data_IF_239172414750
#
_entry.id   IF_239172414750
#
_cell.length_a   1.000
_cell.length_b   1.000
_cell.length_c   1.000
_cell.angle_alpha   90.00
_cell.angle_beta   90.00
_cell.angle_gamma   90.00
#
_symmetry.space_group_name_H-M   'P 1'
#
loop_
_entity.id
_entity.type
_entity.pdbx_description
1 polymer ?
#
# COMPACT_ATOMS: atom_id res chain seq x y z
N UNK A 1 23.64 24.85 1.30
CA UNK A 1 22.69 25.24 0.52
C UNK A 1 21.62 24.26 -0.20
N UNK A 2 21.73 24.08 -1.45
CA UNK A 2 20.92 22.38 -1.49
C UNK A 2 21.04 21.45 -0.48
N UNK A 3 22.52 20.96 0.03
CA UNK A 3 23.11 19.81 0.85
C UNK A 3 21.86 19.94 1.96
N UNK A 4 21.95 21.24 2.74
CA UNK A 4 21.29 21.27 3.67
C UNK A 4 19.45 21.14 3.73
N UNK A 5 18.88 21.94 2.06
CA UNK A 5 17.65 21.42 2.28
C UNK A 5 17.37 19.92 1.88
N UNK A 6 17.76 19.21 1.02
CA UNK A 6 17.97 17.64 1.05
C UNK A 6 18.19 16.78 2.30
N UNK A 7 18.80 17.38 3.22
CA UNK A 7 18.74 17.27 4.92
C UNK A 7 18.03 17.41 5.51
N UNK A 8 16.90 18.58 5.09
CA UNK A 8 15.83 18.64 5.89
C UNK A 8 14.36 18.16 5.48
N UNK A 9 14.34 18.05 3.93
CA UNK A 9 13.24 17.04 3.61
C UNK A 9 13.30 15.67 3.79
N UNK A 10 14.59 15.03 4.06
CA UNK A 10 15.10 13.59 4.53
C UNK A 10 14.58 13.21 5.82
N UNK A 11 14.25 14.16 6.43
CA UNK A 11 14.00 14.23 7.54
C UNK A 11 12.74 13.80 8.29
N UNK A 12 12.11 12.85 9.41
CA UNK A 12 10.59 12.31 9.53
C UNK A 12 9.38 13.64 9.65
N UNK A 13 9.16 13.96 8.65
CA UNK A 13 8.07 14.89 9.13
C UNK A 13 6.72 15.04 10.06
N UNK A 14 6.70 15.75 11.14
CA UNK A 14 5.38 15.61 11.84
C UNK A 14 4.07 15.30 11.59
N UNK A 15 3.15 14.60 11.92
CA UNK A 15 2.26 14.14 11.57
C UNK A 15 1.35 15.82 11.21
N UNK A 16 1.67 16.30 12.11
CA UNK A 16 0.55 17.83 12.11
C UNK A 16 1.11 18.39 10.59
N UNK A 17 2.25 18.35 10.37
CA UNK A 17 2.44 18.73 8.58
C UNK A 17 2.68 17.63 7.59
N UNK A 18 2.39 16.56 7.66
CA UNK A 18 1.91 15.86 7.01
C UNK A 18 0.53 15.89 6.50
N UNK A 19 -0.18 15.61 7.66
CA UNK A 19 -1.44 15.44 7.27
C UNK A 19 -2.40 17.00 6.61
N UNK A 20 -2.07 18.24 7.38
CA UNK A 20 -2.49 18.94 6.03
C UNK A 20 -2.10 18.94 4.95
N UNK A 21 -0.79 19.07 4.57
CA UNK A 21 -0.53 18.62 2.99
C UNK A 21 -1.15 17.66 2.66
N UNK A 22 -1.35 16.39 2.86
CA UNK A 22 -2.36 15.27 2.63
C UNK A 22 -3.49 15.80 2.33
N UNK A 23 -4.01 16.82 3.32
CA UNK A 23 -5.43 17.25 3.04
C UNK A 23 -5.54 18.57 1.95
N UNK A 24 -4.84 19.28 1.64
CA UNK A 24 -4.47 20.37 0.31
C UNK A 24 -4.47 19.30 -0.66
N UNK A 25 -3.93 18.32 -1.05
CA UNK A 25 -3.56 17.59 -2.30
C UNK A 25 -4.90 16.91 -2.35
N UNK A 26 -5.81 16.18 -1.16
CA UNK A 26 -7.08 15.86 -1.30
C UNK A 26 -8.17 16.44 -1.37
N UNK A 27 -7.63 17.66 -1.19
CA UNK A 27 -9.08 18.73 -1.05
C UNK A 27 -8.73 19.45 -3.15
N UNK A 28 -7.58 19.43 -3.23
CA UNK A 28 -7.25 19.69 -4.58
C UNK A 28 -8.06 18.58 -5.51
N UNK A 29 -7.73 17.30 -5.53
CA UNK A 29 -8.05 16.13 -6.13
C UNK A 29 -9.77 16.64 -6.46
N UNK A 30 -10.35 16.29 -5.01
CA UNK A 30 -11.41 16.49 -4.91
C UNK A 30 -12.55 17.76 -5.94
N UNK A 31 -11.46 18.88 -5.55
CA UNK A 31 -12.30 19.99 -6.67
C UNK A 31 -11.61 20.05 -8.03
N UNK A 32 -11.06 19.50 -8.40
CA UNK A 32 -10.89 19.26 -9.96
C UNK A 32 -11.54 17.55 -10.46
N UNK A 33 -12.34 17.10 -9.53
CA UNK A 33 -13.38 16.20 -9.63
C UNK A 33 -12.18 14.47 -9.91
N UNK A 34 -10.90 14.56 -9.63
CA UNK A 34 -10.45 13.73 -10.14
C UNK A 34 -10.37 13.12 -8.86
N UNK A 35 -10.07 11.49 -8.81
CA UNK A 35 -9.83 10.33 -7.81
C UNK A 35 -8.59 9.98 -7.16
N UNK A 36 -8.68 9.39 -5.99
CA UNK A 36 -7.66 8.97 -5.50
C UNK A 36 -7.33 7.07 -5.34
N UNK A 37 -7.80 6.80 -5.64
CA UNK A 37 -7.78 5.44 -6.32
C UNK A 37 -6.38 4.58 -6.93
N UNK A 38 -6.08 3.51 -6.18
CA UNK A 38 -5.11 2.72 -6.72
C UNK A 38 -5.83 1.44 -7.27
N UNK A 39 -6.60 0.86 -6.71
CA UNK A 39 -7.02 -0.80 -6.72
C UNK A 39 -7.78 -0.34 -8.35
N UNK A 40 -8.40 0.84 -8.70
CA UNK A 40 -9.08 0.81 -10.35
C UNK A 40 -7.73 0.58 -11.55
N UNK A 41 -6.46 1.04 -10.81
CA UNK A 41 -5.55 0.85 -11.88
C UNK A 41 -5.31 -0.82 -12.21
N UNK A 42 -5.54 -1.42 -11.55
CA UNK A 42 -5.10 -3.20 -11.61
C UNK A 42 -6.38 -3.68 -12.55
N UNK A 43 -7.44 -3.01 -11.99
CA UNK A 43 -9.09 -3.60 -13.24
C UNK A 43 -8.87 -2.53 -14.56
N UNK A 44 -8.36 -1.46 -14.91
CA UNK A 44 -7.94 -1.03 -15.93
C UNK A 44 -6.86 -1.51 -16.98
N UNK A 45 -5.56 -1.91 -16.01
CA UNK A 45 -5.01 -2.99 -16.60
C UNK A 45 -5.13 -3.75 -17.45
N UNK A 46 -5.97 -5.05 -16.41
CA UNK A 46 -6.55 -6.16 -16.78
C UNK A 46 -8.06 -5.97 -17.95
N UNK A 47 -8.41 -4.61 -18.40
CA UNK A 47 -9.15 -4.23 -19.68
C UNK A 47 -8.33 -4.26 -20.64
N UNK A 48 -7.03 -3.36 -20.36
CA UNK A 48 -6.04 -2.88 -21.11
C UNK A 48 -5.87 -4.55 -22.07
N UNK A 49 -5.54 -4.98 -21.28
CA UNK A 49 -4.46 -6.67 -21.67
C UNK A 49 -5.94 -7.46 -22.67
N UNK A 50 -7.07 -6.69 -22.40
CA UNK A 50 -7.98 -7.56 -23.93
C UNK A 50 -8.94 -8.55 -22.66
N UNK A 51 -9.07 -8.53 -21.01
CA UNK A 51 -9.48 -8.83 -19.77
C UNK A 51 -11.57 -8.76 -20.15
N UNK A 52 -11.59 -7.76 -21.10
CA UNK A 52 -12.76 -7.80 -21.59
C UNK A 52 -13.47 -8.66 -22.17
N UNK A 53 -12.76 -9.57 -23.26
CA UNK A 53 -13.21 -10.28 -23.88
C UNK A 53 -13.66 -11.57 -23.16
N UNK A 54 -13.41 -11.74 -22.32
CA UNK A 54 -13.12 -12.90 -21.04
C UNK A 54 -14.53 -12.91 -19.86
N UNK A 55 -14.79 -11.11 -19.50
CA UNK A 55 -15.39 -10.82 -18.37
C UNK A 55 -15.88 -9.80 -18.76
N UNK A 56 -17.12 -9.88 -18.52
CA UNK A 56 -17.96 -8.38 -18.84
C UNK A 56 -17.77 -7.25 -17.69
N UNK A 57 -16.96 -7.99 -16.37
CA UNK A 57 -16.77 -6.73 -15.42
C UNK A 57 -14.91 -6.22 -16.23
N UNK A 58 -14.25 -6.47 -17.13
CA UNK A 58 -13.34 -5.68 -17.46
C UNK A 58 -13.60 -5.15 -18.76
N UNK A 59 -15.49 -5.27 -19.38
CA UNK A 59 -15.55 -4.41 -20.67
C UNK A 59 -16.04 -3.30 -20.35
N UNK A 60 -15.28 -2.59 -20.38
CA UNK A 60 -15.80 -1.11 -19.55
C UNK A 60 -14.51 0.18 -20.47
N UNK A 61 -15.29 1.16 -20.94
CA UNK A 61 -13.97 2.08 -21.39
C UNK A 61 -13.35 2.83 -20.65
N UNK A 62 -11.76 2.38 -20.37
CA UNK A 62 -10.71 2.39 -19.35
C UNK A 62 -10.36 3.69 -19.89
N UNK A 63 -10.59 5.16 -20.81
CA UNK A 63 -10.34 5.58 -20.70
C UNK A 63 -10.88 6.54 -20.10
N UNK A 64 -11.73 6.59 -19.65
CA UNK A 64 -12.35 6.82 -18.13
C UNK A 64 -11.59 7.50 -17.08
N UNK A 65 -10.82 6.07 -16.95
CA UNK A 65 -9.81 6.14 -15.73
C UNK A 65 -8.17 6.47 -16.10
N UNK A 66 -7.86 7.36 -16.47
CA UNK A 66 -6.76 7.71 -17.55
C UNK A 66 -5.96 8.32 -16.48
N UNK A 67 -6.71 9.51 -15.78
CA UNK A 67 -5.84 10.11 -14.72
C UNK A 67 -5.53 9.37 -13.36
N UNK A 68 -6.01 7.79 -12.91
CA UNK A 68 -5.85 6.70 -11.56
C UNK A 68 -4.39 6.33 -12.51
N UNK A 69 -4.22 6.11 -13.80
CA UNK A 69 -2.95 5.46 -14.59
C UNK A 69 -1.73 6.75 -14.37
N UNK A 70 -2.24 7.56 -14.43
CA UNK A 70 -0.93 9.09 -14.52
C UNK A 70 -0.56 9.19 -13.07
N UNK A 71 -1.82 9.02 -12.21
CA UNK A 71 -1.52 9.19 -10.61
C UNK A 71 -0.79 7.63 -10.45
N UNK A 72 -0.66 6.53 -10.89
CA UNK A 72 0.03 5.08 -10.41
C UNK A 72 1.39 5.06 -11.22
N UNK A 73 1.45 5.85 -12.01
CA UNK A 73 2.76 6.46 -12.63
C UNK A 73 3.56 6.97 -11.87
N UNK A 74 3.10 8.30 -11.66
CA UNK A 74 3.61 9.45 -10.45
C UNK A 74 3.67 8.78 -9.22
N UNK A 75 3.35 7.62 -8.84
CA UNK A 75 4.12 6.86 -7.60
C UNK A 75 4.66 6.28 -7.64
N UNK A 76 4.93 5.67 -8.95
CA UNK A 76 5.90 4.58 -9.57
C UNK A 76 7.35 5.77 -9.52
N UNK A 77 7.30 6.76 -10.20
CA UNK A 77 8.14 7.26 -10.56
C UNK A 77 8.77 8.24 -9.17
N UNK A 78 7.56 8.60 -8.42
CA UNK A 78 8.15 9.35 -7.01
C UNK A 78 8.78 8.10 -5.88
N UNK A 79 8.23 6.57 -6.28
CA UNK A 79 8.54 6.24 -5.33
C UNK A 79 10.80 5.57 -5.36
N UNK A 80 10.43 5.56 -6.81
CA UNK A 80 11.90 5.44 -7.87
C UNK A 80 12.72 6.34 -7.21
N UNK A 81 12.07 7.82 -7.07
CA UNK A 81 13.04 8.98 -6.84
C UNK A 81 13.28 8.85 -5.80
N UNK A 82 12.24 8.84 -4.28
CA UNK A 82 12.56 8.89 -3.00
C UNK A 82 13.46 7.38 -2.57
N UNK A 83 13.82 6.39 -2.91
CA UNK A 83 14.61 5.01 -3.14
C UNK A 83 15.81 5.70 -3.65
N UNK A 84 15.82 6.66 -4.54
CA UNK A 84 17.62 6.49 -5.33
C UNK A 84 18.37 7.88 -4.31
N UNK A 85 17.26 8.86 -4.44
CA UNK A 85 18.06 10.21 -3.63
C UNK A 85 17.66 10.47 -1.86
N UNK A 86 16.58 10.28 -1.69
CA UNK A 86 16.07 10.28 -0.55
C UNK A 86 16.01 8.89 0.95
N UNK A 87 16.37 7.63 0.42
CA UNK A 87 16.82 6.49 1.23
C UNK A 87 18.02 7.15 2.40
N UNK A 88 17.94 7.44 3.49
CA UNK A 88 18.97 7.01 4.34
C UNK A 88 19.15 5.95 4.99
N UNK A 89 20.80 5.42 5.05
CA UNK A 89 20.90 3.97 5.46
C UNK A 89 20.06 3.41 7.07
N UNK A 90 19.88 4.48 7.67
CA UNK A 90 19.00 4.35 8.82
C UNK A 90 18.55 2.90 8.79
N UNK A 91 18.33 2.49 10.15
CA UNK A 91 18.01 1.06 10.57
C UNK A 91 15.92 1.57 10.42
N UNK A 92 15.28 1.02 10.15
CA UNK A 92 13.81 1.32 10.52
C UNK A 92 13.59 1.38 12.28
N UNK A 93 12.85 2.67 12.61
CA UNK A 93 12.93 2.98 14.09
C UNK A 93 11.11 1.79 14.05
N UNK A 94 11.79 0.60 14.48
CA UNK A 94 11.05 -0.35 15.06
C UNK A 94 10.35 0.02 16.53
N UNK A 95 9.25 -0.39 17.16
CA UNK A 95 9.61 -0.64 18.74
C UNK A 95 10.32 -1.75 19.09
N UNK A 96 10.97 -1.53 20.04
CA UNK A 96 11.93 -2.62 20.49
C UNK A 96 11.18 -3.86 21.19
N UNK A 97 9.80 -3.95 21.67
CA UNK A 97 9.18 -5.15 21.82
C UNK A 97 8.61 -6.09 19.96
N UNK A 98 8.50 -5.05 19.43
CA UNK A 98 8.67 -5.62 17.94
C UNK A 98 9.75 -6.00 17.05
N UNK A 99 10.39 -5.64 17.61
CA UNK A 99 12.22 -6.49 17.06
C UNK A 99 12.35 -7.71 17.97
N UNK A 100 12.06 -7.32 19.14
CA UNK A 100 12.06 -8.77 20.08
C UNK A 100 11.35 -10.05 19.39
N UNK A 101 10.41 -9.73 19.42
CA UNK A 101 9.63 -10.83 18.58
C UNK A 101 9.53 -11.32 17.36
N UNK A 102 10.06 -10.06 16.25
CA UNK A 102 10.25 -10.59 15.10
C UNK A 102 11.23 -11.51 15.00
N UNK A 103 12.70 -11.42 15.99
CA UNK A 103 13.56 -12.07 16.18
C UNK A 103 13.50 -13.56 16.93
N UNK A 104 12.64 -13.37 17.70
CA UNK A 104 12.30 -14.77 18.37
C UNK A 104 11.62 -15.76 17.04
N UNK A 105 11.10 -15.36 15.59
CA UNK A 105 11.16 -16.23 14.12
C UNK A 105 12.25 -16.25 13.41
N UNK A 106 13.30 -15.77 13.77
CA UNK A 106 14.77 -15.73 13.36
C UNK A 106 14.50 -14.60 12.17
N UNK A 107 13.38 -13.85 12.32
CA UNK A 107 13.61 -12.41 11.43
C UNK A 107 13.90 -11.55 12.02
N UNK A 108 15.15 -10.86 11.29
CA UNK A 108 16.33 -9.64 12.02
C UNK A 108 16.02 -8.41 10.73
N UNK A 109 15.94 -7.40 11.62
CA UNK A 109 15.77 -5.88 10.90
C UNK A 109 17.20 -5.62 10.24
N UNK A 110 17.31 -5.54 9.32
CA UNK A 110 18.38 -5.36 8.53
C UNK A 110 18.44 -3.88 8.41
N UNK A 111 19.78 -2.80 8.29
CA UNK A 111 19.83 -1.41 7.58
C UNK A 111 19.68 -1.79 5.78
N UNK A 112 19.02 -0.60 5.30
CA UNK A 112 18.57 -0.27 3.86
C UNK A 112 17.07 -1.78 3.33
N UNK A 113 17.03 -2.22 4.29
CA UNK A 113 15.82 -3.14 4.15
C UNK A 113 14.53 -2.66 4.37
N UNK A 114 13.52 -2.21 3.51
CA UNK A 114 12.47 -2.12 3.99
C UNK A 114 11.58 -3.38 4.35
N UNK A 115 11.53 -4.53 3.79
CA UNK A 115 10.89 -5.51 3.94
C UNK A 115 12.04 -6.69 4.27
N UNK A 116 12.21 -7.61 5.13
CA UNK A 116 12.57 -9.00 5.58
C UNK A 116 12.76 -9.63 4.69
N UNK A 117 13.75 -9.76 4.37
CA UNK A 117 14.30 -10.92 2.69
C UNK A 117 14.13 -12.16 2.81
N UNK A 118 14.14 -12.49 4.32
CA UNK A 118 14.02 -13.85 4.51
C UNK A 118 12.70 -14.21 4.05
N UNK A 119 11.58 -13.58 4.47
CA UNK A 119 10.54 -13.88 3.83
C UNK A 119 9.85 -13.51 1.79
N UNK A 120 10.23 -11.90 2.27
CA UNK A 120 10.00 -11.32 0.71
C UNK A 120 11.52 -11.22 -0.26
N UNK A 121 11.13 -12.50 -0.53
CA UNK A 121 12.70 -13.01 -2.01
C UNK A 121 11.85 -13.59 -2.84
N UNK A 122 12.80 -13.30 -4.01
CA UNK A 122 12.52 -14.08 -4.87
C UNK A 122 12.74 -15.50 -5.43
N UNK A 123 13.52 -16.18 -4.44
CA UNK A 123 13.69 -17.31 -4.09
C UNK A 123 13.25 -18.02 -2.89
N UNK A 124 12.00 -17.22 -2.64
CA UNK A 124 11.45 -17.99 -1.00
C UNK A 124 9.95 -17.91 -1.86
N UNK A 125 9.81 -17.40 -2.97
CA UNK A 125 7.89 -17.04 -3.65
C UNK A 125 7.69 -18.33 -3.56
N UNK A 126 8.43 -19.67 -3.98
CA UNK A 126 7.63 -20.83 -4.07
C UNK A 126 8.13 -21.46 -2.81
N UNK A 127 8.83 -21.13 -1.94
CA UNK A 127 8.82 -21.79 -0.37
C UNK A 127 6.82 -21.55 0.13
N UNK A 128 6.84 -22.76 0.88
CA UNK A 128 5.30 -22.73 1.96
C UNK A 128 4.45 -21.29 2.26
N UNK A 129 5.94 -20.75 3.34
CA UNK A 129 5.99 -19.13 3.37
C UNK A 129 5.78 -18.07 2.85
N UNK A 130 6.56 -18.02 1.76
CA UNK A 130 6.72 -17.31 0.78
C UNK A 130 5.46 -17.35 -0.30
N UNK A 131 5.19 -18.49 -0.46
CA UNK A 131 3.78 -18.70 -1.47
C UNK A 131 2.76 -18.07 -0.09
N UNK A 132 2.56 -18.37 0.63
CA UNK A 132 0.98 -17.99 1.51
C UNK A 132 1.37 -16.70 1.60
N UNK A 133 2.46 -15.88 2.10
CA UNK A 133 2.64 -14.82 2.34
C UNK A 133 2.20 -13.41 0.98
N UNK A 134 3.35 -13.69 0.11
CA UNK A 134 3.03 -13.25 -1.41
C UNK A 134 1.85 -13.36 -2.42
N UNK A 135 2.31 -14.62 -2.63
CA UNK A 135 0.91 -14.95 -3.59
C UNK A 135 -0.68 -14.80 -3.06
N UNK A 136 -0.82 -16.26 -1.79
CA UNK A 136 -2.24 -16.04 -1.62
C UNK A 136 -2.17 -15.14 -0.83
N UNK A 137 -1.60 -14.30 -0.45
CA UNK A 137 -1.96 -13.01 0.59
C UNK A 137 -2.34 -11.70 -0.76
N UNK A 138 -1.49 -11.84 -1.86
CA UNK A 138 -1.81 -10.31 -3.07
C UNK A 138 -3.13 -10.99 -3.59
N UNK A 139 -3.24 -12.63 -3.85
CA UNK A 139 -4.60 -12.77 -4.42
C UNK A 139 -5.67 -12.22 -3.46
N UNK A 140 -5.74 -13.04 -2.16
CA UNK A 140 -6.82 -12.50 -1.12
C UNK A 140 -6.74 -10.83 -0.87
N UNK A 141 -5.87 -9.95 -1.37
CA UNK A 141 -6.06 -8.45 -0.93
C UNK A 141 -6.66 -7.98 -2.23
N UNK A 142 -6.24 -8.60 -3.63
CA UNK A 142 -7.29 -8.37 -4.87
C UNK A 142 -8.37 -8.80 -5.12
N UNK A 143 -8.68 -9.85 -4.63
CA UNK A 143 -10.04 -10.68 -4.41
C UNK A 143 -10.95 -9.28 -3.36
N UNK A 144 -10.29 -9.47 -1.99
CA UNK A 144 -10.80 -8.45 -1.18
C UNK A 144 -11.21 -6.85 -1.11
N UNK A 145 -10.08 -6.48 -2.23
CA UNK A 145 -10.02 -4.96 -2.44
C UNK A 145 -11.59 -4.93 -3.38
N UNK A 146 -11.59 -6.16 -3.84
CA UNK A 146 -13.10 -6.22 -5.59
C UNK A 146 -14.65 -6.30 -4.61
N UNK A 147 -14.18 -6.95 -3.68
CA UNK A 147 -15.35 -7.67 -2.51
C UNK A 147 -15.61 -6.36 -1.72
N UNK A 148 -15.43 -5.38 -1.47
CA UNK A 148 -15.36 -4.37 -0.66
C UNK A 148 -15.68 -3.19 -1.79
N UNK A 149 -15.54 -3.10 -2.50
CA UNK A 149 -15.79 -2.13 -3.96
C UNK A 149 -14.82 -1.17 -4.18
N UNK A 150 -13.72 -1.40 -3.20
CA UNK A 150 -12.28 -0.27 -3.04
C UNK A 150 -11.70 -1.14 -1.98
N UNK A 151 -10.07 -0.37 -2.33
CA UNK A 151 -9.40 -0.38 -1.21
C UNK A 151 -8.89 0.64 0.16
N UNK A 152 -7.90 0.14 0.74
CA UNK A 152 -8.14 1.40 1.89
C UNK A 152 -7.82 2.98 1.33
N UNK A 153 -6.97 3.57 -0.03
CA UNK A 153 -7.18 4.52 -0.62
C UNK A 153 -8.50 5.18 -0.95
N UNK A 154 -9.31 4.69 -1.59
CA UNK A 154 -10.79 4.76 -1.81
C UNK A 154 -11.70 4.93 -0.58
N UNK A 155 -11.86 3.98 0.88
CA UNK A 155 -12.67 4.01 1.40
C UNK A 155 -11.83 4.85 2.84
N UNK A 156 -11.06 4.81 2.90
CA UNK A 156 -10.22 5.50 4.19
C UNK A 156 -9.82 7.22 3.81
N UNK A 157 -9.11 7.09 2.97
CA UNK A 157 -9.38 8.62 2.50
C UNK A 157 -9.79 9.29 1.89
N UNK A 158 -10.27 8.99 0.32
CA UNK A 158 -11.38 10.30 0.22
C UNK A 158 -12.50 9.46 0.66
N UNK A 159 -13.06 7.93 0.52
CA UNK A 159 -15.05 7.52 1.30
C UNK A 159 -15.33 8.40 2.65
N UNK A 160 -14.27 8.43 3.61
CA UNK A 160 -14.19 8.74 4.99
C UNK A 160 -14.18 10.56 4.80
N UNK A 161 -13.63 11.15 3.96
CA UNK A 161 -13.53 12.52 3.33
C UNK A 161 -14.80 13.03 3.23
N UNK A 162 -15.27 12.01 2.13
CA UNK A 162 -16.69 12.73 2.04
C UNK A 162 -18.24 11.99 2.58
N UNK A 163 -17.55 11.88 3.94
CA UNK A 163 -18.53 11.04 4.83
C UNK A 163 -19.33 10.10 4.55
N UNK A 164 -19.05 9.22 3.59
CA UNK A 164 -19.63 7.98 3.50
C UNK A 164 -19.73 7.07 4.62
N UNK A 165 -21.03 6.49 4.61
CA UNK A 165 -21.07 5.36 5.65
C UNK A 165 -20.69 4.11 5.60
N UNK A 166 -20.92 3.77 4.23
CA UNK A 166 -20.24 2.23 3.68
C UNK A 166 -18.62 2.71 4.03
N UNK A 167 -18.09 3.61 3.42
CA UNK A 167 -16.77 3.47 3.59
C UNK A 167 -15.80 3.27 5.04
N UNK A 168 -16.83 4.45 6.02
CA UNK A 168 -16.68 3.93 7.51
C UNK A 168 -16.81 2.53 7.99
N UNK A 169 -17.51 1.67 7.37
CA UNK A 169 -18.08 -0.05 7.95
C UNK A 169 -16.68 -0.29 7.08
N UNK A 170 -16.66 -0.08 5.66
CA UNK A 170 -15.18 -1.35 5.12
C UNK A 170 -13.86 -0.36 6.08
N UNK A 171 -13.82 0.20 6.06
CA UNK A 171 -12.72 0.83 7.25
C UNK A 171 -12.40 0.61 8.41
N UNK A 172 -13.76 0.37 8.78
CA UNK A 172 -13.41 -0.44 10.49
C UNK A 172 -13.25 -1.85 10.38
N UNK A 173 -13.51 -2.27 9.15
CA UNK A 173 -13.50 -3.65 9.09
C UNK A 173 -11.92 -4.23 8.45
N UNK A 174 -11.45 -3.57 7.76
CA UNK A 174 -9.83 -3.64 7.07
C UNK A 174 -9.41 -3.77 8.75
N UNK A 175 -9.18 -2.62 9.31
CA UNK A 175 -8.52 -2.44 10.41
C UNK A 175 -8.52 -3.83 11.27
N UNK A 176 -9.83 -3.82 12.10
CA UNK A 176 -10.25 -5.08 12.79
C UNK A 176 -9.88 -6.34 11.83
N UNK A 177 -10.11 -6.63 10.47
CA UNK A 177 -9.43 -7.86 10.27
C UNK A 177 -7.90 -7.76 10.30
N UNK A 178 -7.36 -6.72 9.83
CA UNK A 178 -5.76 -6.43 10.22
C UNK A 178 -5.09 -6.84 11.23
N UNK A 179 -5.72 -6.21 12.17
CA UNK A 179 -6.22 -6.35 14.37
C UNK A 179 -5.83 -8.49 13.88
N UNK A 180 -6.93 -8.93 13.70
CA UNK A 180 -7.06 -10.13 13.98
C UNK A 180 -5.71 -10.88 13.24
N UNK A 181 -5.77 -10.82 11.85
CA UNK A 181 -4.53 -11.62 11.16
C UNK A 181 -3.23 -11.65 12.16
N UNK A 182 -2.63 -10.33 12.36
CA UNK A 182 -1.75 -10.06 12.97
C UNK A 182 -1.55 -10.72 14.12
N UNK A 183 -2.71 -10.59 15.16
CA UNK A 183 -2.50 -11.42 16.32
C UNK A 183 -2.46 -13.24 16.27
N UNK A 184 -3.84 -13.60 15.40
CA UNK A 184 -4.01 -14.73 15.94
C UNK A 184 -3.47 -15.36 14.30
N UNK A 185 -3.15 -15.52 13.53
CA UNK A 185 -2.69 -15.69 12.29
C UNK A 185 -1.21 -15.82 11.88
N UNK A 186 -0.82 -14.42 12.18
CA UNK A 186 0.76 -14.19 11.41
C UNK A 186 1.97 -14.69 12.41
N UNK A 187 1.42 -15.14 14.09
CA UNK A 187 2.14 -15.99 14.57
C UNK A 187 2.66 -17.27 14.27
N UNK A 188 1.47 -17.51 13.52
CA UNK A 188 1.56 -19.39 12.98
C UNK A 188 2.37 -19.39 11.63
N UNK A 189 2.29 -18.49 10.84
CA UNK A 189 2.90 -18.06 9.57
C UNK A 189 3.93 -17.32 9.26
N UNK A 190 4.83 -16.70 10.45
CA UNK A 190 5.68 -16.41 10.61
C UNK A 190 7.11 -17.66 11.52
N UNK A 191 6.26 -18.86 11.77
CA UNK A 191 6.95 -20.36 12.57
C UNK A 191 7.21 -21.45 11.41
N UNK A 192 6.31 -21.04 10.07
CA UNK A 192 6.33 -22.39 9.50
C UNK A 192 7.82 -22.07 8.64
#
# INVERSE_FOLDING_TARGET
MWSSFIEWINQPWPWYVAGPLIAVVMLSLILFGKTFGLSSNLRTMCSILGGGKSCDYFDYDWKQQGWNLVFALGLIIGGFIAHEFMSDNQLIQIAETTAEKLASYDIYVQADELLPSEVFNWSNVLSLQGFIFIVLGGFLVGFGTRYGGGCTSGHAITGLSDLQKASLLATISFFAGGLLITHFVMPYLLNL
#
